data_IF_590158460159
#
_entry.id   IF_590158460159
#
_cell.length_a   1.000
_cell.length_b   1.000
_cell.length_c   1.000
_cell.angle_alpha   90.00
_cell.angle_beta   90.00
_cell.angle_gamma   90.00
#
_symmetry.space_group_name_H-M   'P 1'
#
loop_
_entity.id
_entity.type
_entity.pdbx_description
1 polymer ?
#
# COMPACT_ATOMS: atom_id res chain seq x y z
N UNK A 1 -35.71 -3.11 11.28
CA UNK A 1 -34.48 -3.17 12.25
C UNK A 1 -32.78 -3.15 11.58
N UNK A 2 -32.55 -4.22 10.54
CA UNK A 2 -31.87 -4.32 9.94
C UNK A 2 -30.92 -3.22 9.20
N UNK A 3 -31.85 -2.53 8.27
CA UNK A 3 -31.68 -1.61 7.61
C UNK A 3 -30.82 -0.30 8.45
N UNK A 4 -31.04 -0.09 9.38
CA UNK A 4 -30.96 1.47 9.86
C UNK A 4 -29.35 1.07 10.56
N UNK A 5 -29.23 -0.68 11.17
CA UNK A 5 -27.97 -0.84 11.64
C UNK A 5 -26.78 -0.84 10.61
N UNK A 6 -27.31 -1.27 9.10
CA UNK A 6 -26.31 -1.36 8.26
C UNK A 6 -26.42 0.48 8.47
N UNK A 7 -27.08 0.82 7.57
CA UNK A 7 -26.79 2.44 7.29
C UNK A 7 -25.45 2.97 8.43
N UNK A 8 -26.12 2.40 9.67
CA UNK A 8 -24.86 3.28 10.50
C UNK A 8 -23.31 2.56 10.51
N UNK A 9 -23.47 1.42 10.34
CA UNK A 9 -22.13 0.45 10.16
C UNK A 9 -21.48 1.36 8.54
N UNK A 10 -22.12 1.50 8.01
CA UNK A 10 -21.91 2.43 6.59
C UNK A 10 -21.13 3.79 6.85
N UNK A 11 -22.15 4.56 7.54
CA UNK A 11 -21.62 5.81 7.90
C UNK A 11 -20.83 5.47 8.73
N UNK A 12 -20.36 4.56 9.92
CA UNK A 12 -18.91 4.63 10.68
C UNK A 12 -17.70 4.41 9.63
N UNK A 13 -18.17 3.55 8.68
CA UNK A 13 -16.69 3.10 7.59
C UNK A 13 -16.25 4.30 6.64
N UNK A 14 -17.74 5.06 6.57
CA UNK A 14 -17.35 6.02 5.55
C UNK A 14 -16.33 7.14 6.30
N UNK A 15 -17.33 7.57 7.83
CA UNK A 15 -16.39 8.41 8.57
C UNK A 15 -14.97 8.09 9.09
N UNK A 16 -14.52 6.76 9.61
CA UNK A 16 -12.91 6.38 9.63
C UNK A 16 -12.29 6.42 8.43
N UNK A 17 -12.95 6.42 7.24
CA UNK A 17 -11.84 6.52 5.73
C UNK A 17 -11.68 8.03 5.81
N UNK A 18 -12.70 8.72 5.84
CA UNK A 18 -12.05 10.32 5.41
C UNK A 18 -11.30 11.00 6.50
N UNK A 19 -11.50 10.30 7.76
CA UNK A 19 -10.22 10.54 9.05
C UNK A 19 -9.19 10.49 8.42
N UNK A 20 -8.66 8.59 8.12
CA UNK A 20 -7.44 8.23 7.44
C UNK A 20 -7.04 9.26 6.41
N UNK A 21 -8.00 9.69 5.47
CA UNK A 21 -7.89 10.25 4.39
C UNK A 21 -7.22 11.65 4.67
N UNK A 22 -7.63 12.22 5.95
CA UNK A 22 -7.60 13.60 5.76
C UNK A 22 -6.26 13.76 6.87
N UNK A 23 -5.96 12.25 7.91
CA UNK A 23 -4.65 12.57 8.57
C UNK A 23 -3.67 12.18 7.50
N UNK A 24 -3.58 11.26 6.19
CA UNK A 24 -2.68 11.10 5.38
C UNK A 24 -2.54 12.54 4.20
N UNK A 25 -3.59 13.33 3.85
CA UNK A 25 -3.59 14.55 2.92
C UNK A 25 -2.34 15.57 3.76
N UNK A 26 -2.51 15.49 4.64
CA UNK A 26 -1.70 16.46 5.41
C UNK A 26 -0.35 17.16 5.28
N UNK A 27 0.42 17.57 5.66
CA UNK A 27 1.90 17.75 5.70
C UNK A 27 2.40 17.00 6.65
N UNK A 28 3.65 16.98 6.96
CA UNK A 28 4.51 16.02 7.49
C UNK A 28 4.76 16.70 8.91
N UNK A 29 4.16 15.77 10.12
CA UNK A 29 4.99 16.68 11.34
C UNK A 29 5.03 15.17 12.35
N UNK A 30 5.81 15.45 13.20
CA UNK A 30 6.32 14.20 14.51
C UNK A 30 4.61 14.22 14.81
N UNK A 31 3.99 14.82 14.87
CA UNK A 31 2.88 14.23 15.40
C UNK A 31 1.58 13.22 14.66
N UNK A 32 2.23 13.45 13.10
CA UNK A 32 1.26 12.58 12.55
C UNK A 32 1.34 11.14 12.73
N UNK A 33 2.39 10.39 13.90
CA UNK A 33 2.02 9.45 14.70
C UNK A 33 1.33 9.23 15.44
N UNK A 34 0.61 10.39 16.45
CA UNK A 34 -0.20 10.24 17.45
C UNK A 34 -1.33 9.91 16.75
N UNK A 35 -1.57 10.55 15.42
CA UNK A 35 -2.91 11.21 14.77
C UNK A 35 -3.54 9.79 14.15
N UNK A 36 -2.26 9.09 13.85
CA UNK A 36 -2.47 7.07 13.34
C UNK A 36 -2.60 6.18 14.61
N UNK A 37 -2.31 6.70 15.55
CA UNK A 37 -2.36 5.54 16.56
C UNK A 37 -3.87 5.91 17.55
N UNK A 38 -4.58 7.17 17.39
CA UNK A 38 -5.78 7.54 17.43
C UNK A 38 -6.65 6.70 16.50
N UNK A 39 -6.19 7.27 15.55
CA UNK A 39 -7.36 6.12 14.12
C UNK A 39 -7.18 4.84 14.59
N UNK A 40 -6.17 4.20 14.65
CA UNK A 40 -6.41 2.87 15.13
C UNK A 40 -6.70 2.70 16.32
N UNK A 41 -6.86 3.31 17.76
CA UNK A 41 -7.70 2.79 18.25
C UNK A 41 -9.44 3.28 18.17
N UNK A 42 -9.74 4.14 17.44
CA UNK A 42 -10.85 4.04 17.06
C UNK A 42 -11.47 3.04 16.21
N UNK A 43 -10.75 2.62 15.03
CA UNK A 43 -11.15 1.90 14.24
C UNK A 43 -11.02 0.50 15.06
N UNK A 44 -10.32 -0.16 15.71
CA UNK A 44 -10.22 -0.81 16.38
C UNK A 44 -11.36 -1.36 17.34
N UNK A 45 -11.95 -0.56 17.62
CA UNK A 45 -13.27 -0.47 18.41
C UNK A 45 -14.15 -0.34 17.76
N UNK A 46 -14.79 0.06 16.69
CA UNK A 46 -15.75 0.26 16.29
C UNK A 46 -16.46 -1.21 15.84
N UNK A 47 -17.78 -1.65 15.35
CA UNK A 47 -18.40 -2.52 15.13
C UNK A 47 -17.69 -3.35 13.97
N UNK A 48 -17.55 -2.60 13.39
CA UNK A 48 -17.33 -3.30 11.57
C UNK A 48 -15.83 -4.03 11.37
N UNK A 49 -16.29 -5.01 10.97
CA UNK A 49 -14.40 -6.17 11.11
C UNK A 49 -13.63 -6.00 10.15
N UNK A 50 -13.83 -5.35 9.21
CA UNK A 50 -13.19 -4.64 8.02
C UNK A 50 -12.53 -3.38 8.90
N UNK A 51 -12.71 -2.54 9.44
CA UNK A 51 -11.91 -1.73 9.61
C UNK A 51 -11.05 -2.20 10.81
N UNK A 52 -11.93 -2.73 11.69
CA UNK A 52 -10.68 -3.59 12.79
C UNK A 52 -9.46 -4.42 12.02
N UNK A 53 -9.55 -4.85 11.38
CA UNK A 53 -8.44 -5.55 10.26
C UNK A 53 -7.57 -4.32 9.62
N UNK A 54 -8.22 -3.32 9.00
CA UNK A 54 -7.45 -2.15 8.60
C UNK A 54 -6.61 -1.78 9.48
N UNK A 55 -7.16 -1.51 10.80
CA UNK A 55 -6.42 -1.11 11.89
C UNK A 55 -5.10 -1.91 12.33
N UNK A 56 -5.45 -2.94 12.46
CA UNK A 56 -4.04 -4.63 12.77
C UNK A 56 -3.28 -4.06 11.35
N UNK A 57 -3.60 -4.08 10.28
CA UNK A 57 -2.61 -4.07 9.06
C UNK A 57 -1.93 -2.50 8.88
N UNK A 58 -2.69 -1.36 9.44
CA UNK A 58 -1.81 0.29 9.73
C UNK A 58 -1.07 -0.22 10.61
N UNK A 59 -1.38 -0.42 12.19
CA UNK A 59 -0.61 -0.73 12.86
C UNK A 59 0.56 -1.59 12.95
N UNK A 60 0.54 -2.47 12.08
CA UNK A 60 2.01 -3.44 11.56
C UNK A 60 2.76 -2.55 10.66
N UNK A 61 1.97 -1.97 9.96
CA UNK A 61 2.82 -0.94 8.41
C UNK A 61 3.26 0.53 9.19
N UNK A 62 2.93 0.95 10.35
CA UNK A 62 2.75 2.28 10.55
C UNK A 62 3.77 2.93 10.62
N UNK A 63 5.37 2.83 10.46
CA UNK A 63 7.02 3.15 10.30
C UNK A 63 6.92 3.20 8.52
N UNK A 64 6.16 2.34 7.82
CA UNK A 64 6.03 2.17 6.21
C UNK A 64 5.30 3.63 5.87
N UNK A 65 4.41 3.84 6.32
CA UNK A 65 3.07 4.72 6.13
C UNK A 65 3.55 5.74 6.44
N UNK A 66 4.27 5.85 8.09
CA UNK A 66 5.28 7.76 8.34
C UNK A 66 6.07 7.93 7.15
N UNK A 67 7.13 7.23 6.74
CA UNK A 67 8.05 7.23 5.92
C UNK A 67 7.79 8.03 4.68
N UNK A 68 6.88 6.88 4.19
CA UNK A 68 5.93 7.71 2.99
C UNK A 68 5.79 9.04 2.73
N UNK A 69 4.78 9.07 4.14
CA UNK A 69 4.44 10.47 4.52
C UNK A 69 5.33 11.99 4.40
N UNK A 70 6.30 11.14 5.18
CA UNK A 70 7.53 12.20 5.43
C UNK A 70 8.50 12.13 3.99
N UNK A 71 8.77 11.29 3.03
CA UNK A 71 9.96 11.41 2.00
C UNK A 71 8.81 12.07 0.94
N UNK A 72 7.63 11.68 1.16
CA UNK A 72 6.69 11.53 -0.10
C UNK A 72 7.46 10.78 -1.66
N UNK A 73 8.08 9.77 -1.52
CA UNK A 73 8.49 9.01 -2.68
C UNK A 73 8.04 8.69 -3.46
N UNK A 74 7.28 8.84 -4.38
CA UNK A 74 6.63 7.99 -5.88
C UNK A 74 7.11 6.43 -5.82
N UNK A 75 6.33 5.76 -5.73
CA UNK A 75 6.65 4.57 -6.13
C UNK A 75 6.62 3.97 -7.61
N UNK A 76 6.53 5.18 -8.26
CA UNK A 76 6.20 5.11 -9.93
C UNK A 76 6.86 4.44 -10.64
N UNK A 77 8.25 4.80 -10.19
CA UNK A 77 9.45 3.89 -10.84
C UNK A 77 9.49 2.59 -10.68
N UNK A 78 9.32 2.01 -9.50
CA UNK A 78 9.54 1.02 -9.34
C UNK A 78 8.36 0.31 -9.92
N UNK A 79 6.97 0.34 -9.76
CA UNK A 79 5.86 0.03 -10.54
C UNK A 79 6.25 0.22 -12.23
N UNK A 80 6.75 1.25 -12.87
CA UNK A 80 7.08 0.86 -14.30
C UNK A 80 7.97 -0.11 -14.26
N UNK A 81 8.76 -0.55 -13.18
CA UNK A 81 10.03 -1.92 -13.66
C UNK A 81 9.38 -3.00 -13.55
N UNK A 82 8.20 -2.73 -12.47
CA UNK A 82 7.45 -4.03 -12.33
C UNK A 82 6.78 -4.36 -13.88
N UNK A 83 6.41 -3.29 -13.95
CA UNK A 83 5.10 -3.21 -15.37
C UNK A 83 5.97 -4.08 -16.69
N UNK A 84 7.34 -3.59 -16.86
CA UNK A 84 8.17 -3.96 -17.94
C UNK A 84 8.84 -5.09 -17.41
N UNK A 85 9.00 -5.99 -16.46
CA UNK A 85 9.69 -7.37 -15.82
C UNK A 85 7.89 -8.05 -16.38
N UNK A 86 6.67 -8.04 -15.85
CA UNK A 86 5.72 -8.27 -16.42
C UNK A 86 5.59 -8.71 -17.57
N UNK A 87 5.41 -7.27 -18.76
CA UNK A 87 5.45 -7.21 -20.06
C UNK A 87 6.79 -8.30 -20.82
N UNK A 88 8.17 -8.37 -19.76
CA UNK A 88 9.08 -9.35 -20.47
C UNK A 88 8.28 -10.72 -20.32
N UNK A 89 7.92 -11.13 -19.20
CA UNK A 89 6.96 -12.92 -19.05
C UNK A 89 6.08 -12.68 -19.74
N UNK A 90 5.21 -11.96 -20.39
CA UNK A 90 4.04 -11.75 -21.43
C UNK A 90 4.62 -12.34 -23.06
N UNK A 91 5.59 -11.09 -23.23
CA UNK A 91 6.44 -11.81 -24.73
C UNK A 91 6.99 -13.02 -24.82
N UNK A 92 7.51 -13.22 -23.60
CA UNK A 92 8.33 -14.50 -23.76
C UNK A 92 7.22 -15.77 -23.88
N UNK A 93 5.71 -15.40 -23.46
CA UNK A 93 4.72 -16.39 -23.60
C UNK A 93 5.21 -17.43 -22.03
N UNK A 94 5.73 -16.85 -21.28
CA UNK A 94 6.10 -17.08 -19.85
C UNK A 94 7.33 -17.92 -20.09
N UNK A 95 8.29 -18.41 -18.52
CA UNK A 95 9.46 -19.07 -18.34
C UNK A 95 9.30 -20.08 -18.20
N UNK A 96 9.98 -21.47 -18.37
CA UNK A 96 9.84 -23.04 -18.22
C UNK A 96 10.57 -22.96 -17.03
N UNK A 97 11.69 -21.96 -16.49
CA UNK A 97 12.15 -22.11 -15.29
C UNK A 97 12.76 -20.61 -15.00
N UNK A 98 12.22 -20.61 -12.69
CA UNK A 98 12.55 -19.01 -12.80
C UNK A 98 14.25 -18.39 -13.03
N UNK A 99 14.84 -19.49 -13.29
CA UNK A 99 16.44 -18.75 -13.42
C UNK A 99 16.91 -18.07 -14.47
N UNK A 100 16.03 -18.78 -15.52
CA UNK A 100 15.72 -18.23 -16.72
C UNK A 100 15.04 -16.99 -16.59
N UNK A 101 14.24 -16.78 -16.16
CA UNK A 101 13.21 -15.40 -16.04
C UNK A 101 13.77 -14.20 -15.47
N UNK A 102 15.13 -14.55 -14.34
CA UNK A 102 15.86 -13.80 -13.37
C UNK A 102 16.86 -13.30 -14.99
N UNK A 103 17.67 -14.48 -15.49
CA UNK A 103 18.48 -13.83 -16.52
C UNK A 103 18.10 -12.84 -17.30
N UNK A 104 17.04 -13.35 -17.95
CA UNK A 104 16.11 -12.63 -18.89
C UNK A 104 15.89 -11.08 -18.34
N UNK A 105 15.60 -10.96 -16.99
CA UNK A 105 15.14 -9.94 -16.43
C UNK A 105 16.23 -8.86 -16.18
N UNK A 106 17.60 -9.79 -15.77
CA UNK A 106 19.02 -8.77 -16.11
C UNK A 106 19.55 -8.66 -16.81
N UNK A 107 19.07 -9.68 -18.06
CA UNK A 107 19.57 -9.11 -19.56
C UNK A 107 18.94 -7.85 -20.42
N UNK A 108 17.59 -7.35 -19.98
CA UNK A 108 17.12 -6.60 -20.58
C UNK A 108 17.28 -5.29 -19.79
N UNK A 109 17.16 -5.28 -18.07
CA UNK A 109 16.74 -3.87 -16.99
C UNK A 109 17.87 -3.97 -15.84
N UNK A 110 18.91 -4.98 -16.12
CA UNK A 110 20.07 -5.11 -15.24
C UNK A 110 20.68 -4.18 -15.64
N UNK A 111 21.02 -3.54 -16.85
CA UNK A 111 21.95 -2.16 -16.87
C UNK A 111 23.35 -2.93 -16.47
N UNK A 112 23.10 -4.41 -17.10
CA UNK A 112 24.67 -4.47 -17.36
C UNK A 112 25.73 -4.36 -19.09
N UNK A 113 27.12 -4.08 -18.27
CA UNK A 113 27.73 -3.66 -19.64
C UNK A 113 28.15 -4.35 -20.05
N UNK A 114 27.32 -4.41 -21.50
CA UNK A 114 27.91 -5.14 -22.28
C UNK A 114 28.90 -4.80 -23.49
N UNK A 115 29.61 -4.01 -22.81
CA UNK A 115 30.62 -4.00 -24.19
C UNK A 115 31.72 -4.73 -23.95
N UNK A 116 32.24 -5.44 -25.00
CA UNK A 116 33.80 -6.31 -25.02
C UNK A 116 34.48 -5.53 -25.37
#
# INVERSE_FOLDING_TARGET
MWLREQMQQTSQCWTLKELAKNIWDRPWSTERRNDWLQWISLASQCDVPMMKNAAKTIKKRLYGILNAMHHRVSNGNAEALNSKIRLLRIKARGYRNRERFKLGVMFHYGKLNMAF
#
